data_IF_070183214769
#
_entry.id   IF_070183214769
#
_cell.length_a   1.000
_cell.length_b   1.000
_cell.length_c   1.000
_cell.angle_alpha   90.00
_cell.angle_beta   90.00
_cell.angle_gamma   90.00
#
_symmetry.space_group_name_H-M   'P 1'
#
loop_
_entity.id
_entity.type
_entity.pdbx_description
1 polymer ?
#
# COMPACT_ATOMS: atom_id res chain seq x y z
N UNK A 1 -32.05 -1.56 -73.71
CA UNK A 1 -30.70 -1.77 -72.62
C UNK A 1 -31.78 -1.91 -71.32
N UNK A 2 -32.85 -2.92 -71.16
CA UNK A 2 -32.86 -4.40 -70.73
C UNK A 2 -32.48 -4.61 -69.02
N UNK A 3 -33.93 -4.13 -68.60
CA UNK A 3 -34.05 -4.80 -67.30
C UNK A 3 -33.23 -4.60 -66.00
N UNK A 4 -34.65 -3.75 -65.39
CA UNK A 4 -35.23 -4.30 -64.11
C UNK A 4 -34.88 -5.36 -62.74
N UNK A 5 -34.60 -4.34 -61.71
CA UNK A 5 -34.77 -5.15 -60.32
C UNK A 5 -34.02 -6.11 -59.76
N UNK A 6 -34.16 -5.97 -58.57
CA UNK A 6 -33.37 -7.16 -57.41
C UNK A 6 -31.82 -6.60 -57.09
N UNK A 7 -31.61 -6.12 -55.19
CA UNK A 7 -30.75 -6.58 -54.28
C UNK A 7 -30.86 -5.05 -53.73
N UNK A 8 -31.61 -5.17 -52.95
CA UNK A 8 -32.03 -5.53 -51.41
C UNK A 8 -31.05 -5.89 -50.53
N UNK A 9 -30.73 -4.82 -49.61
CA UNK A 9 -30.28 -5.43 -48.01
C UNK A 9 -28.98 -5.95 -48.30
N UNK A 10 -28.10 -4.99 -48.06
CA UNK A 10 -27.00 -5.47 -47.27
C UNK A 10 -26.39 -4.34 -46.35
N UNK A 11 -27.06 -3.17 -45.72
CA UNK A 11 -26.66 -2.43 -44.83
C UNK A 11 -27.52 -2.86 -43.64
N UNK A 12 -27.41 -3.83 -42.35
CA UNK A 12 -26.63 -4.28 -41.68
C UNK A 12 -26.26 -5.49 -41.15
N UNK A 13 -25.77 -4.98 -39.98
CA UNK A 13 -24.94 -6.53 -38.75
C UNK A 13 -23.48 -6.53 -39.02
N UNK A 14 -22.55 -5.51 -38.56
CA UNK A 14 -21.44 -6.89 -37.70
C UNK A 14 -21.43 -5.37 -36.15
N UNK A 15 -22.80 -4.45 -35.71
CA UNK A 15 -22.50 -3.35 -34.35
C UNK A 15 -22.66 -4.96 -33.80
N UNK A 16 -21.82 -5.69 -33.76
CA UNK A 16 -20.99 -6.64 -32.26
C UNK A 16 -21.13 -5.73 -31.26
N UNK A 17 -21.51 -5.30 -30.29
CA UNK A 17 -21.29 -4.85 -29.05
C UNK A 17 -20.12 -4.72 -28.20
N UNK A 18 -19.00 -4.57 -28.54
CA UNK A 18 -18.14 -4.85 -27.07
C UNK A 18 -18.57 -3.27 -26.61
N UNK A 19 -19.59 -3.06 -25.67
CA UNK A 19 -20.15 -2.14 -25.19
C UNK A 19 -18.92 -2.40 -23.34
N UNK A 20 -17.90 -1.99 -23.65
CA UNK A 20 -17.00 -1.91 -22.65
C UNK A 20 -17.47 -0.88 -21.29
N UNK A 21 -18.01 -1.42 -20.30
CA UNK A 21 -18.28 -0.31 -19.53
C UNK A 21 -17.17 0.58 -19.43
N UNK A 22 -17.13 1.70 -19.29
CA UNK A 22 -16.55 3.02 -18.86
C UNK A 22 -17.00 3.34 -17.74
N UNK A 23 -16.36 2.43 -16.37
CA UNK A 23 -16.35 3.04 -15.57
C UNK A 23 -15.29 4.30 -15.23
N UNK A 24 -16.39 4.84 -14.80
CA UNK A 24 -15.74 6.46 -14.41
C UNK A 24 -15.09 6.66 -13.04
N UNK A 25 -13.48 7.26 -13.66
CA UNK A 25 -12.24 7.01 -12.66
C UNK A 25 -12.61 8.02 -11.11
N UNK A 26 -14.01 7.87 -10.89
CA UNK A 26 -14.31 8.20 -9.31
C UNK A 26 -15.26 7.83 -8.51
N UNK A 27 -16.37 6.98 -9.03
CA UNK A 27 -16.96 6.44 -8.65
C UNK A 27 -17.22 5.12 -8.14
N UNK A 28 -17.77 5.05 -6.39
CA UNK A 28 -17.69 3.73 -6.16
C UNK A 28 -18.47 2.73 -6.79
N UNK A 29 -18.30 1.16 -6.66
CA UNK A 29 -19.04 0.23 -7.34
C UNK A 29 -20.69 0.53 -6.64
N UNK A 30 -20.56 1.10 -5.99
CA UNK A 30 -22.08 0.70 -4.47
C UNK A 30 -22.85 1.80 -4.60
N UNK A 31 -22.49 2.89 -5.84
CA UNK A 31 -23.23 4.52 -5.69
C UNK A 31 -24.58 4.12 -6.14
N UNK A 32 -24.48 3.31 -7.22
CA UNK A 32 -26.01 3.17 -7.74
C UNK A 32 -26.83 2.28 -6.73
N UNK A 33 -26.33 1.44 -6.03
CA UNK A 33 -27.10 0.60 -4.65
C UNK A 33 -27.26 1.42 -3.19
N UNK A 34 -26.52 2.18 -3.36
CA UNK A 34 -26.65 3.45 -1.70
C UNK A 34 -27.87 4.12 -2.51
N UNK A 35 -28.00 5.03 -3.43
CA UNK A 35 -29.27 5.61 -3.90
C UNK A 35 -30.68 5.05 -4.01
N UNK A 36 -30.43 3.48 -4.24
CA UNK A 36 -31.94 2.78 -4.41
C UNK A 36 -31.90 1.93 -3.31
N UNK A 37 -31.19 1.99 -2.00
CA UNK A 37 -31.55 0.84 -1.13
C UNK A 37 -31.00 1.72 -0.10
N UNK A 38 -30.05 2.79 -0.22
CA UNK A 38 -29.65 3.37 1.35
C UNK A 38 -29.60 4.58 1.37
N UNK A 39 -30.74 5.25 0.54
CA UNK A 39 -30.70 6.87 0.42
C UNK A 39 -31.51 7.75 1.50
N UNK A 40 -32.17 6.72 2.80
CA UNK A 40 -32.30 7.26 3.89
C UNK A 40 -31.30 6.60 4.91
N UNK A 41 -30.64 5.80 5.32
CA UNK A 41 -30.03 5.38 5.82
C UNK A 41 -28.74 6.25 6.47
N UNK A 42 -29.04 5.77 7.96
CA UNK A 42 -27.84 6.89 8.83
C UNK A 42 -26.75 6.74 8.64
N UNK A 43 -26.23 5.65 8.38
CA UNK A 43 -25.31 4.28 7.99
C UNK A 43 -25.37 3.29 6.78
N UNK A 44 -24.58 4.17 5.71
CA UNK A 44 -24.42 3.83 4.26
C UNK A 44 -23.95 2.09 4.80
N UNK A 45 -22.94 1.87 5.64
CA UNK A 45 -22.66 0.39 5.20
C UNK A 45 -23.09 -0.44 5.90
N UNK A 46 -24.14 -0.16 7.23
CA UNK A 46 -25.06 -0.90 7.84
C UNK A 46 -26.00 -1.31 6.56
N UNK A 47 -26.49 -0.48 6.77
CA UNK A 47 -27.57 -0.80 5.34
C UNK A 47 -26.93 -1.39 4.07
N UNK A 48 -25.87 -1.77 3.59
CA UNK A 48 -25.05 -2.27 2.62
C UNK A 48 -25.13 -3.22 2.90
N UNK A 49 -24.54 -3.86 4.33
CA UNK A 49 -24.49 -5.30 5.18
C UNK A 49 -25.63 -6.05 5.16
N UNK A 50 -26.95 -5.43 5.35
CA UNK A 50 -28.07 -6.05 5.45
C UNK A 50 -29.02 -6.27 4.39
N UNK A 51 -28.44 -5.33 3.41
CA UNK A 51 -29.16 -5.55 1.51
C UNK A 51 -28.10 -6.53 0.95
N UNK A 52 -26.82 -6.91 1.54
CA UNK A 52 -25.65 -7.92 0.73
C UNK A 52 -26.50 -8.52 -0.82
N UNK A 53 -27.48 -9.53 -0.15
CA UNK A 53 -27.70 -10.47 -1.09
C UNK A 53 -28.59 -9.59 -2.19
N UNK A 54 -28.99 -7.96 -2.18
CA UNK A 54 -29.87 -7.00 -2.86
C UNK A 54 -29.13 -6.41 -3.75
N UNK A 55 -28.28 -6.14 -3.23
CA UNK A 55 -26.79 -5.28 -3.84
C UNK A 55 -26.79 -5.66 -5.10
N UNK A 56 -25.55 -4.64 -5.58
CA UNK A 56 -25.33 -5.43 -7.37
C UNK A 56 -23.83 -6.21 -6.70
N UNK A 57 -23.57 -7.47 -7.57
CA UNK A 57 -22.61 -7.85 -7.10
C UNK A 57 -20.99 -7.43 -7.64
N UNK A 58 -20.83 -6.23 -7.85
CA UNK A 58 -19.76 -5.11 -8.13
C UNK A 58 -19.69 -4.49 -6.62
N UNK A 59 -20.85 -3.52 -5.95
CA UNK A 59 -20.69 -3.50 -4.80
C UNK A 59 -20.42 -4.66 -3.89
N UNK A 60 -21.28 -5.87 -3.47
CA UNK A 60 -21.14 -6.95 -2.69
C UNK A 60 -19.55 -7.19 -2.82
N UNK A 61 -19.57 -7.24 -3.73
CA UNK A 61 -17.24 -7.86 -3.95
C UNK A 61 -16.58 -6.63 -3.36
N UNK A 62 -16.91 -5.44 -3.52
CA UNK A 62 -16.21 -4.23 -2.98
C UNK A 62 -16.33 -3.85 -1.45
N UNK A 63 -17.98 -4.21 -0.89
CA UNK A 63 -18.46 -4.21 0.82
C UNK A 63 -18.18 -4.96 1.08
N UNK A 64 -17.98 -6.77 0.92
CA UNK A 64 -16.99 -7.56 1.45
C UNK A 64 -15.95 -7.59 1.25
N UNK A 65 -14.80 -6.32 0.99
CA UNK A 65 -13.32 -6.19 1.66
C UNK A 65 -12.38 -6.45 0.89
N UNK A 66 -12.92 -6.76 -0.65
CA UNK A 66 -11.91 -6.91 -1.68
C UNK A 66 -11.16 -8.14 -1.14
N UNK A 67 -11.71 -9.22 -0.97
CA UNK A 67 -10.63 -10.52 -1.85
C UNK A 67 -11.81 -10.71 -3.08
N UNK A 68 -11.80 -10.68 -4.43
CA UNK A 68 -12.22 -11.80 -5.23
C UNK A 68 -12.27 -13.03 -5.35
N UNK A 69 -12.81 -13.57 -5.41
CA UNK A 69 -12.73 -15.65 -5.23
C UNK A 69 -12.06 -15.85 -6.45
N UNK A 70 -10.59 -15.77 -6.34
CA UNK A 70 -10.01 -17.06 -7.32
C UNK A 70 -10.52 -18.43 -7.53
N UNK A 71 -10.85 -18.62 -8.40
CA UNK A 71 -11.23 -19.68 -8.79
C UNK A 71 -10.79 -21.19 -7.98
N UNK A 72 -11.61 -21.80 -7.40
CA UNK A 72 -11.25 -22.95 -6.60
C UNK A 72 -10.14 -23.56 -7.04
N UNK A 73 -9.66 -23.82 -6.45
CA UNK A 73 -8.49 -25.20 -6.06
C UNK A 73 -8.13 -25.57 -4.72
N UNK A 74 -8.42 -26.71 -4.23
CA UNK A 74 -8.40 -26.96 -2.39
C UNK A 74 -6.91 -26.64 -2.09
N UNK A 75 -7.15 -25.62 -0.82
CA UNK A 75 -7.54 -26.72 0.58
C UNK A 75 -6.15 -27.45 1.17
N UNK A 76 -5.35 -26.86 1.71
CA UNK A 76 -6.34 -26.88 3.63
C UNK A 76 -5.67 -26.09 4.81
N UNK A 77 -6.31 -25.34 5.65
CA UNK A 77 -5.76 -24.83 6.83
C UNK A 77 -4.97 -23.20 6.48
N UNK A 78 -5.41 -21.94 6.78
CA UNK A 78 -5.22 -20.96 7.22
C UNK A 78 -5.48 -20.63 8.79
N UNK A 79 -4.68 -20.13 9.19
CA UNK A 79 -5.26 -19.39 10.60
C UNK A 79 -5.49 -18.71 11.12
N UNK A 80 -6.40 -18.29 11.68
CA UNK A 80 -7.21 -16.84 12.17
C UNK A 80 -5.97 -15.74 12.42
N UNK A 81 -6.22 -14.90 11.82
CA UNK A 81 -5.31 -13.25 11.88
C UNK A 81 -5.30 -12.88 13.46
N UNK A 82 -4.34 -12.65 13.91
CA UNK A 82 -3.79 -11.78 14.99
C UNK A 82 -2.64 -10.49 14.69
N UNK A 83 -2.99 -9.55 14.96
CA UNK A 83 -2.30 -7.93 14.36
C UNK A 83 -1.34 -8.64 15.93
N UNK A 84 -0.11 -8.20 15.60
CA UNK A 84 0.73 -7.30 16.48
C UNK A 84 1.97 -7.12 15.24
N UNK A 85 2.04 -5.80 14.93
CA UNK A 85 2.82 -5.44 13.73
C UNK A 85 4.87 -5.68 14.12
N UNK A 86 5.40 -5.99 13.37
CA UNK A 86 7.11 -5.91 14.00
C UNK A 86 7.62 -6.09 13.31
N UNK A 87 7.39 -7.93 12.58
CA UNK A 87 8.65 -8.32 12.06
C UNK A 87 7.16 -9.44 11.08
N UNK A 88 7.96 -9.35 9.49
CA UNK A 88 7.19 -9.80 8.79
C UNK A 88 7.46 -11.80 8.76
N UNK A 89 6.75 -12.72 9.99
CA UNK A 89 7.49 -13.89 9.74
C UNK A 89 7.37 -15.09 8.79
N UNK A 90 8.21 -14.72 7.87
CA UNK A 90 8.18 -15.23 6.65
C UNK A 90 8.24 -17.18 6.92
N UNK A 91 8.65 -17.30 7.56
CA UNK A 91 8.23 -18.55 8.75
C UNK A 91 6.61 -18.43 8.65
N UNK A 92 5.82 -17.81 9.39
CA UNK A 92 4.45 -18.09 9.90
C UNK A 92 3.66 -18.00 8.82
N UNK A 93 4.11 -17.33 7.58
CA UNK A 93 3.04 -16.84 6.58
C UNK A 93 3.33 -18.03 5.35
N UNK A 94 4.45 -18.87 5.20
CA UNK A 94 5.19 -19.65 4.23
C UNK A 94 5.63 -20.75 4.77
N UNK A 95 5.24 -21.47 5.86
CA UNK A 95 4.93 -23.02 6.76
C UNK A 95 5.19 -23.99 5.32
N UNK A 96 4.05 -23.89 4.47
CA UNK A 96 3.76 -24.59 3.75
C UNK A 96 4.78 -24.94 2.41
N UNK A 97 5.02 -23.54 2.18
CA UNK A 97 5.77 -23.55 0.81
C UNK A 97 7.52 -23.80 1.76
N UNK A 98 7.85 -23.81 2.72
CA UNK A 98 9.09 -23.94 3.20
C UNK A 98 8.95 -25.50 3.37
N UNK A 99 8.02 -26.07 3.83
CA UNK A 99 8.16 -27.71 4.11
C UNK A 99 8.34 -28.12 2.60
N UNK A 100 7.61 -27.75 1.29
CA UNK A 100 7.80 -27.74 -0.23
C UNK A 100 9.27 -27.81 -0.54
N UNK A 101 9.72 -26.57 -0.59
CA UNK A 101 10.28 -25.79 -1.31
C UNK A 101 12.01 -25.24 -0.68
N UNK A 102 11.96 -25.47 0.26
CA UNK A 102 13.20 -25.20 1.63
C UNK A 102 13.97 -25.74 2.87
N UNK A 103 13.25 -27.37 2.33
CA UNK A 103 13.79 -27.98 3.11
C UNK A 103 14.72 -28.44 3.46
N UNK A 104 15.94 -27.73 2.79
CA UNK A 104 17.47 -27.68 3.37
C UNK A 104 17.83 -26.60 3.67
N UNK A 105 16.85 -25.60 4.20
CA UNK A 105 16.91 -24.02 4.73
C UNK A 105 16.85 -24.47 6.32
N UNK A 106 18.26 -23.77 7.52
CA UNK A 106 17.75 -24.27 8.78
C UNK A 106 16.85 -23.23 8.78
N UNK A 107 15.44 -23.41 10.06
CA UNK A 107 14.86 -22.57 10.73
C UNK A 107 15.54 -21.51 11.28
N UNK A 108 14.74 -20.03 11.05
CA UNK A 108 15.46 -19.49 12.26
C UNK A 108 16.26 -17.99 11.30
N UNK A 109 15.71 -18.15 10.19
CA UNK A 109 16.59 -16.79 9.72
C UNK A 109 15.59 -16.28 8.79
N UNK A 110 14.52 -15.23 8.44
CA UNK A 110 13.54 -14.74 7.65
C UNK A 110 14.46 -14.86 5.70
N UNK A 111 16.14 -14.41 6.40
CA UNK A 111 16.35 -14.18 5.23
C UNK A 111 16.87 -15.00 4.38
N UNK A 112 17.26 -16.41 4.99
CA UNK A 112 17.49 -17.48 4.47
C UNK A 112 16.38 -18.17 3.77
N UNK A 113 15.38 -17.99 4.04
CA UNK A 113 13.85 -18.10 3.60
C UNK A 113 13.56 -17.60 2.34
N UNK A 114 13.80 -16.41 2.39
CA UNK A 114 13.57 -15.91 1.39
C UNK A 114 14.47 -16.03 0.44
N UNK A 115 15.54 -16.45 0.16
CA UNK A 115 16.77 -16.87 -0.77
C UNK A 115 15.59 -17.65 -1.58
N UNK A 116 15.68 -18.45 -0.44
CA UNK A 116 15.43 -20.10 -1.28
C UNK A 116 13.72 -19.87 -1.66
N UNK A 117 12.69 -18.84 -1.41
CA UNK A 117 11.26 -18.70 -1.99
C UNK A 117 11.45 -17.42 -3.42
N UNK A 118 12.62 -17.13 -3.61
CA UNK A 118 13.10 -15.81 -5.11
C UNK A 118 12.75 -16.56 -5.96
N UNK A 119 13.18 -17.71 -6.23
CA UNK A 119 12.40 -18.47 -7.29
C UNK A 119 11.63 -19.15 -7.58
N UNK A 120 10.55 -19.22 -6.93
CA UNK A 120 9.54 -20.13 -6.57
C UNK A 120 8.30 -18.96 -6.20
N UNK A 121 8.58 -18.01 -6.70
CA UNK A 121 7.52 -16.66 -6.01
C UNK A 121 6.31 -16.71 -7.05
N UNK A 122 6.37 -17.74 -8.43
CA UNK A 122 4.87 -17.86 -8.76
C UNK A 122 4.08 -19.37 -8.17
N UNK A 123 4.89 -20.04 -7.05
CA UNK A 123 4.43 -21.32 -6.82
C UNK A 123 3.74 -21.16 -5.18
N UNK A 124 4.30 -19.93 -5.02
CA UNK A 124 3.70 -19.60 -3.58
C UNK A 124 2.58 -19.46 -3.44
N UNK A 125 1.58 -19.34 -2.49
CA UNK A 125 0.64 -19.08 -1.67
C UNK A 125 0.66 -17.32 -1.85
N UNK A 126 -0.62 -16.61 -2.32
CA UNK A 126 -0.73 -15.30 -2.62
C UNK A 126 -0.50 -14.76 -0.90
N UNK A 127 -1.20 -15.43 0.06
CA UNK A 127 -0.52 -14.82 1.61
C UNK A 127 1.19 -14.96 1.77
N UNK A 128 2.10 -16.07 1.54
CA UNK A 128 3.46 -16.26 0.99
C UNK A 128 4.03 -15.08 0.58
N UNK A 129 3.58 -15.49 -0.84
CA UNK A 129 4.02 -14.20 -1.75
C UNK A 129 3.92 -12.75 -1.03
N UNK A 130 3.11 -12.58 -0.64
CA UNK A 130 3.34 -10.91 -0.19
C UNK A 130 3.63 -10.90 0.91
N UNK A 131 4.33 -11.53 1.79
CA UNK A 131 5.05 -12.03 3.05
C UNK A 131 6.87 -11.60 2.08
N UNK A 132 6.71 -12.60 1.34
CA UNK A 132 8.37 -13.19 -0.01
C UNK A 132 8.08 -11.97 -0.42
N UNK A 133 7.30 -11.00 -0.79
CA UNK A 133 7.71 -9.76 -1.61
C UNK A 133 8.31 -8.44 -0.01
N UNK A 134 7.35 -7.98 0.43
CA UNK A 134 7.04 -7.01 1.52
C UNK A 134 8.58 -7.14 2.15
N UNK A 135 9.49 -7.91 2.67
CA UNK A 135 11.02 -7.98 3.09
C UNK A 135 11.98 -8.29 2.03
N UNK A 136 11.79 -8.24 0.60
CA UNK A 136 12.57 -7.95 -0.40
C UNK A 136 12.61 -6.98 -0.45
N UNK A 137 11.00 -5.60 -0.70
CA UNK A 137 11.37 -4.29 -0.84
C UNK A 137 12.07 -3.78 0.30
N UNK A 138 12.38 -4.29 1.62
CA UNK A 138 13.01 -3.93 2.58
C UNK A 138 14.45 -4.18 2.05
N UNK A 139 14.94 -3.94 1.06
CA UNK A 139 16.49 -3.65 1.02
C UNK A 139 17.08 -2.24 0.92
N UNK A 140 16.94 -2.09 2.34
CA UNK A 140 17.35 -0.76 2.75
C UNK A 140 18.08 -0.66 4.00
N UNK A 141 19.49 -1.39 4.16
CA UNK A 141 20.10 -1.67 5.10
C UNK A 141 20.41 -2.79 6.27
N UNK A 142 21.30 -4.02 6.45
CA UNK A 142 23.09 -3.08 6.51
C UNK A 142 23.64 -4.20 7.01
N UNK A 143 25.00 -3.70 6.80
CA UNK A 143 26.16 -4.52 7.43
C UNK A 143 27.30 -4.17 6.94
N UNK A 144 28.01 -2.82 7.24
CA UNK A 144 29.53 -1.91 6.96
C UNK A 144 29.81 -1.25 7.56
N UNK A 145 30.79 -2.07 8.55
CA UNK A 145 31.65 -0.96 9.46
C UNK A 145 32.32 0.45 8.40
N UNK A 146 31.81 1.80 9.06
CA UNK A 146 33.25 2.46 8.41
C UNK A 146 33.30 3.47 9.36
N UNK A 147 34.71 3.68 10.13
CA UNK A 147 35.57 4.36 10.84
C UNK A 147 35.87 5.61 10.05
N UNK A 148 35.45 6.77 10.23
CA UNK A 148 36.44 8.24 10.28
C UNK A 148 36.51 8.43 8.79
N UNK A 149 36.00 9.72 8.16
CA UNK A 149 36.82 11.00 8.00
C UNK A 149 35.80 12.19 7.20
N UNK A 150 36.02 13.02 8.21
CA UNK A 150 35.35 14.45 7.14
C UNK A 150 35.84 14.75 5.58
N UNK A 151 35.06 16.05 5.78
CA UNK A 151 35.34 17.07 4.68
C UNK A 151 34.08 17.15 3.52
N UNK A 152 33.34 18.11 3.42
CA UNK A 152 32.82 18.30 2.17
C UNK A 152 31.54 19.36 2.44
N UNK A 153 31.87 20.82 2.24
CA UNK A 153 30.68 21.66 1.83
C UNK A 153 30.37 21.32 0.27
N UNK A 154 29.05 21.46 0.31
CA UNK A 154 28.21 20.54 -0.73
C UNK A 154 27.10 21.73 -0.85
N UNK A 155 26.69 22.35 -1.65
CA UNK A 155 25.25 22.69 -2.27
C UNK A 155 24.74 21.71 -3.39
N UNK A 156 23.63 21.16 -2.34
CA UNK A 156 23.14 19.63 -2.98
C UNK A 156 21.29 20.26 -3.01
N UNK A 157 21.17 20.10 -4.42
CA UNK A 157 19.52 20.64 -5.02
C UNK A 157 19.45 18.85 -5.10
N UNK A 158 18.70 18.41 -4.29
CA UNK A 158 18.55 17.30 -4.23
C UNK A 158 16.89 17.13 -4.33
N UNK A 159 15.88 16.49 -5.33
CA UNK A 159 14.83 16.27 -4.93
C UNK A 159 14.79 14.70 -4.46
N UNK A 160 14.18 14.47 -3.05
CA UNK A 160 13.68 13.48 -2.27
C UNK A 160 12.54 13.63 -1.93
N UNK A 161 11.36 13.17 -2.94
CA UNK A 161 10.14 13.26 -2.59
C UNK A 161 9.77 12.45 -1.20
N UNK A 162 9.45 13.36 -0.09
CA UNK A 162 8.82 12.91 1.01
C UNK A 162 8.15 13.94 1.53
N UNK A 163 6.53 13.50 1.48
CA UNK A 163 5.40 13.92 2.01
C UNK A 163 5.20 15.74 1.17
N UNK A 164 4.14 15.51 1.20
CA UNK A 164 3.51 17.48 0.24
C UNK A 164 2.97 17.93 1.32
N UNK A 165 3.87 18.35 2.47
CA UNK A 165 3.26 19.12 3.47
C UNK A 165 4.62 20.39 3.63
N UNK A 166 4.10 21.78 2.70
CA UNK A 166 5.31 22.52 3.00
C UNK A 166 5.39 23.69 4.17
N UNK A 167 4.81 23.02 4.86
CA UNK A 167 4.81 23.51 6.43
C UNK A 167 6.06 22.76 7.02
N UNK A 168 6.05 21.31 6.72
CA UNK A 168 6.89 20.46 7.46
C UNK A 168 8.17 20.81 7.07
N UNK A 169 8.14 21.31 5.91
CA UNK A 169 9.82 21.67 4.92
C UNK A 169 9.98 23.14 5.90
N UNK A 170 9.21 24.11 5.79
CA UNK A 170 9.47 25.14 6.11
C UNK A 170 9.80 25.19 7.83
N UNK A 171 9.16 24.38 8.58
CA UNK A 171 9.37 23.74 10.00
C UNK A 171 11.13 23.63 10.29
N UNK A 172 10.99 22.68 9.34
CA UNK A 172 12.32 21.66 9.05
C UNK A 172 13.93 22.89 9.18
N UNK A 173 13.53 23.94 8.30
CA UNK A 173 14.58 24.89 7.50
C UNK A 173 14.90 26.10 9.10
N UNK A 174 13.12 26.41 9.23
CA UNK A 174 13.25 26.96 10.28
C UNK A 174 13.93 27.06 11.81
N UNK A 175 13.88 25.61 12.29
CA UNK A 175 14.59 24.87 13.56
C UNK A 175 15.75 24.01 12.90
N UNK A 176 16.55 24.08 11.75
CA UNK A 176 18.16 23.79 11.35
C UNK A 176 18.37 23.66 12.53
N UNK A 177 19.47 25.10 12.22
CA UNK A 177 20.36 25.31 13.44
C UNK A 177 20.26 25.40 14.94
N UNK A 178 19.07 25.01 15.44
CA UNK A 178 18.21 24.62 17.04
C UNK A 178 18.35 23.58 17.21
N UNK A 179 17.93 22.41 15.99
CA UNK A 179 18.42 21.50 16.15
C UNK A 179 19.86 20.74 15.63
N UNK A 180 20.38 21.51 15.43
CA UNK A 180 22.23 21.57 15.42
C UNK A 180 22.85 21.65 16.57
N UNK A 181 21.85 22.66 17.42
CA UNK A 181 22.79 23.05 19.12
C UNK A 181 22.06 22.29 20.13
N UNK A 182 20.80 22.42 20.29
CA UNK A 182 20.29 21.58 21.24
C UNK A 182 19.91 19.82 21.01
N UNK A 183 19.49 19.65 19.90
CA UNK A 183 19.04 18.18 19.53
C UNK A 183 19.79 17.27 18.59
N UNK A 184 21.36 17.41 18.74
CA UNK A 184 22.54 16.52 18.17
C UNK A 184 22.23 14.80 18.53
N UNK A 185 22.07 14.39 17.83
CA UNK A 185 21.75 12.44 17.80
C UNK A 185 20.20 12.79 17.71
N UNK A 186 19.52 13.46 17.66
CA UNK A 186 18.05 12.83 17.18
C UNK A 186 17.59 12.49 16.15
N UNK A 187 17.57 11.53 15.81
CA UNK A 187 17.89 10.89 14.29
C UNK A 187 15.70 10.28 14.99
N UNK A 188 14.86 11.15 13.64
CA UNK A 188 13.32 11.23 13.60
C UNK A 188 12.76 12.37 14.01
N UNK A 189 11.24 12.07 13.16
CA UNK A 189 10.80 13.59 13.68
C UNK A 189 10.16 13.85 14.80
N UNK A 190 9.74 12.61 15.65
CA UNK A 190 8.84 12.43 16.47
C UNK A 190 9.61 12.97 17.97
N UNK A 191 11.38 12.22 17.85
CA UNK A 191 12.40 12.41 18.86
C UNK A 191 12.58 14.03 18.90
N UNK A 192 12.81 14.49 17.60
CA UNK A 192 13.46 16.04 17.22
C UNK A 192 12.79 17.15 17.62
N UNK A 193 11.16 16.94 17.85
CA UNK A 193 10.14 17.63 17.69
C UNK A 193 9.97 17.91 19.63
N UNK A 194 10.05 16.51 20.19
CA UNK A 194 10.09 16.08 21.77
C UNK A 194 11.30 17.00 22.54
N UNK A 195 12.47 17.00 21.66
CA UNK A 195 13.43 17.79 22.18
C UNK A 195 13.69 19.23 21.82
N UNK A 196 12.93 19.94 21.01
CA UNK A 196 12.39 20.95 20.54
C UNK A 196 11.79 22.10 21.54
N UNK A 197 10.36 20.85 21.94
CA UNK A 197 9.70 21.48 22.97
C UNK A 197 10.18 21.75 24.32
N UNK A 198 11.26 20.56 25.02
CA UNK A 198 12.25 20.97 26.55
C UNK A 198 13.18 22.11 26.18
N UNK A 199 13.40 22.67 25.17
CA UNK A 199 14.47 23.56 24.96
C UNK A 199 13.45 24.66 24.38
N UNK A 200 12.46 24.88 24.44
CA UNK A 200 11.70 25.59 23.62
C UNK A 200 11.91 27.52 23.90
N UNK A 201 12.23 27.89 25.49
CA UNK A 201 12.90 29.18 25.83
C UNK A 201 13.97 29.63 25.03
N UNK A 202 14.98 28.29 24.77
CA UNK A 202 15.99 29.08 24.02
C UNK A 202 16.48 28.67 22.57
N UNK A 203 15.42 28.09 22.11
CA UNK A 203 15.28 28.37 20.52
C UNK A 203 14.76 29.15 19.91
N UNK A 204 15.72 29.42 18.81
CA UNK A 204 15.33 30.75 17.84
C UNK A 204 13.90 31.20 17.76
N UNK A 205 13.78 32.14 17.38
CA UNK A 205 12.51 33.32 17.40
C UNK A 205 11.91 32.16 15.92
N UNK A 206 12.30 31.93 14.96
CA UNK A 206 12.01 31.30 13.65
C UNK A 206 11.48 30.14 13.90
N UNK A 207 12.50 29.25 14.82
CA UNK A 207 11.79 27.94 15.41
C UNK A 207 10.83 27.76 16.05
N UNK A 208 10.83 28.68 17.36
CA UNK A 208 9.60 28.93 18.30
C UNK A 208 7.93 28.88 17.53
N UNK A 209 7.97 30.03 16.41
CA UNK A 209 7.02 29.79 15.48
C UNK A 209 6.17 28.49 14.82
N UNK A 210 7.31 27.27 14.84
CA UNK A 210 7.02 26.11 14.38
C UNK A 210 6.63 24.83 15.12
N UNK A 211 7.05 25.47 17.07
CA UNK A 211 7.26 24.47 17.86
C UNK A 211 5.84 24.15 18.68
N UNK A 212 5.50 24.91 18.83
CA UNK A 212 4.22 25.05 19.25
C UNK A 212 2.78 25.24 19.14
N UNK A 213 3.13 24.63 17.55
CA UNK A 213 1.54 24.44 16.84
C UNK A 213 0.98 23.04 16.46
#
# INVERSE_FOLDING_TARGET
MKKTTALLSGILLFAAAGLRAQGDPGSTPCDADIARFCSTAPVIQQCLAAHGAEISPACRQFNAGGTAPAPAAAAEGGPKGGGKEGKADVQAACKAEIARFCKDVPPGGDNRLRKCLEPHQAELSAQCRRHAQKALAGKGEGGGKGEGKSGGKGAGKGAGQQGKNPEKAAAREACAADLEKFCLGQSGGGRRRKCLEAHQAELSASCRAFSGR
#
